data_IF_713045686112
#
_entry.id   IF_713045686112
#
_cell.length_a   1.000
_cell.length_b   1.000
_cell.length_c   1.000
_cell.angle_alpha   90.00
_cell.angle_beta   90.00
_cell.angle_gamma   90.00
#
_symmetry.space_group_name_H-M   'P 1'
#
loop_
_entity.id
_entity.type
_entity.pdbx_description
1 polymer ?
#
# COMPACT_ATOMS: atom_id res chain seq x y z
N UNK A 1 5.66 7.66 -3.55
CA UNK A 1 5.43 8.55 -2.78
C UNK A 1 6.47 8.74 -1.81
N UNK A 2 6.92 10.14 -1.44
CA UNK A 2 7.22 9.58 0.24
C UNK A 2 6.67 9.45 1.18
N UNK A 3 7.31 9.75 2.24
CA UNK A 3 6.08 9.90 3.52
C UNK A 3 5.80 11.25 3.75
N UNK A 4 6.52 12.08 3.44
CA UNK A 4 6.66 13.95 4.17
C UNK A 4 5.47 14.40 3.20
N UNK A 5 5.36 13.55 1.51
CA UNK A 5 4.98 14.19 0.40
C UNK A 5 3.20 13.81 0.49
N UNK A 6 3.15 12.20 1.20
CA UNK A 6 2.05 11.65 1.48
C UNK A 6 1.19 12.79 2.46
N UNK A 7 2.02 13.00 3.33
CA UNK A 7 1.42 13.88 5.01
C UNK A 7 0.76 15.24 4.16
N UNK A 8 1.83 15.63 3.27
CA UNK A 8 1.17 17.16 2.75
C UNK A 8 0.07 16.48 1.77
N UNK A 9 -0.40 16.14 1.28
CA UNK A 9 -1.38 15.29 0.80
C UNK A 9 -2.64 16.00 1.49
N UNK A 10 -2.37 14.62 2.67
CA UNK A 10 -3.27 14.12 3.70
C UNK A 10 -3.81 15.32 4.53
N UNK A 11 -2.76 16.34 4.78
CA UNK A 11 -2.77 18.04 5.33
C UNK A 11 -4.38 18.58 4.67
N UNK A 12 -4.71 18.29 3.40
CA UNK A 12 -5.65 19.25 2.71
C UNK A 12 -6.74 18.42 2.74
N UNK A 13 -7.13 17.71 3.30
CA UNK A 13 -8.56 17.08 3.80
C UNK A 13 -8.99 17.03 5.23
N UNK A 14 -10.21 17.12 5.43
CA UNK A 14 -10.48 17.12 6.97
C UNK A 14 -9.90 15.87 7.66
N UNK A 15 -9.27 15.69 8.87
CA UNK A 15 -8.77 14.91 9.49
C UNK A 15 -9.80 13.87 10.36
N UNK A 16 -10.87 14.26 10.07
CA UNK A 16 -11.86 13.24 10.35
C UNK A 16 -12.04 12.21 9.43
N UNK A 17 -11.95 12.41 8.43
CA UNK A 17 -12.29 11.32 7.40
C UNK A 17 -11.89 10.18 7.63
N UNK A 18 -12.53 9.00 7.64
CA UNK A 18 -11.38 7.13 7.42
C UNK A 18 -10.60 7.84 6.00
N UNK A 19 -9.85 6.58 5.68
CA UNK A 19 -9.04 6.51 5.10
C UNK A 19 -9.45 5.09 4.55
N UNK A 20 -9.57 5.03 3.09
CA UNK A 20 -9.77 3.86 2.23
C UNK A 20 -8.82 3.85 1.18
N UNK A 21 -8.53 2.27 1.06
CA UNK A 21 -7.81 2.27 -0.32
C UNK A 21 -7.59 1.64 -1.02
N UNK A 22 -8.04 2.03 -2.89
CA UNK A 22 -8.58 1.26 -3.54
C UNK A 22 -7.63 0.79 -4.31
N UNK A 23 -8.25 -0.36 -5.26
CA UNK A 23 -7.62 -1.00 -6.08
C UNK A 23 -7.94 -1.65 -7.57
N UNK A 24 -7.64 -0.89 -8.89
CA UNK A 24 -8.65 -0.98 -10.02
C UNK A 24 -7.83 -2.54 -10.92
N UNK A 25 -7.19 -2.79 -9.80
CA UNK A 25 -6.42 -4.47 -10.26
C UNK A 25 -7.55 -5.26 -10.86
N UNK A 26 -7.90 -5.66 -11.79
CA UNK A 26 -8.76 -7.22 -12.56
C UNK A 26 -8.63 -8.14 -11.49
N UNK A 27 -7.12 -8.03 -11.04
CA UNK A 27 -7.51 -9.65 -10.51
C UNK A 27 -7.60 -9.77 -9.14
N UNK A 28 -7.78 -8.35 -8.72
CA UNK A 28 -8.57 -7.85 -6.68
C UNK A 28 -9.99 -7.30 -6.89
N UNK A 29 -10.51 -6.97 -8.18
CA UNK A 29 -12.07 -6.79 -8.10
C UNK A 29 -12.53 -7.13 -8.37
N UNK A 30 -14.15 -6.98 -7.57
CA UNK A 30 -14.92 -8.26 -8.13
C UNK A 30 -15.85 -7.97 -9.15
N UNK A 31 -16.54 -8.65 -10.19
CA UNK A 31 -17.24 -8.74 -11.34
C UNK A 31 -18.59 -7.55 -10.98
N UNK A 32 -18.42 -6.86 -12.01
CA UNK A 32 -19.59 -5.36 -12.15
C UNK A 32 -18.93 -4.50 -11.11
N UNK A 33 -17.92 -4.48 -10.73
CA UNK A 33 -17.11 -3.16 -9.93
C UNK A 33 -15.65 -3.02 -10.33
N UNK A 34 -15.56 -1.55 -9.92
CA UNK A 34 -14.46 -0.68 -10.95
C UNK A 34 -13.15 -0.88 -9.78
N UNK A 35 -13.43 -0.92 -8.75
CA UNK A 35 -12.54 -0.93 -7.64
C UNK A 35 -12.86 -2.13 -6.47
N UNK A 36 -12.00 -2.58 -5.56
CA UNK A 36 -11.87 -3.16 -4.18
C UNK A 36 -11.62 -2.20 -3.59
N UNK A 37 -12.41 -1.63 -2.64
CA UNK A 37 -11.89 -1.18 -1.34
C UNK A 37 -11.14 -1.82 -0.30
N UNK A 38 -10.24 -1.48 0.74
CA UNK A 38 -9.41 -1.68 1.66
C UNK A 38 -9.25 -0.67 2.80
N UNK A 39 -9.43 -1.19 3.89
CA UNK A 39 -9.09 -0.65 5.36
C UNK A 39 -7.72 -0.50 5.27
N UNK A 40 -7.39 0.66 5.87
CA UNK A 40 -5.85 0.73 6.45
C UNK A 40 -5.87 0.02 8.08
N UNK A 41 -5.52 -0.85 8.36
CA UNK A 41 -5.19 -1.26 9.60
C UNK A 41 -4.14 -0.92 10.53
N UNK A 42 -2.49 -0.78 10.04
CA UNK A 42 -1.60 -0.60 10.40
C UNK A 42 -0.60 0.22 9.38
N UNK A 43 0.41 1.27 9.89
CA UNK A 43 1.40 1.72 9.65
C UNK A 43 2.78 1.69 10.15
N UNK A 44 3.44 0.36 9.70
CA UNK A 44 5.00 0.57 10.16
C UNK A 44 5.93 0.97 9.15
N UNK A 45 7.22 -0.10 9.78
CA UNK A 45 8.53 0.49 8.67
C UNK A 45 9.17 -0.72 8.64
N UNK A 46 9.50 -1.05 7.29
CA UNK A 46 10.42 -2.09 7.32
C UNK A 46 11.69 -2.06 6.24
N UNK A 47 13.02 -2.77 6.57
CA UNK A 47 13.82 -2.36 5.48
C UNK A 47 13.46 -4.18 4.91
N UNK A 48 13.25 -3.91 3.37
CA UNK A 48 13.23 -5.14 2.50
C UNK A 48 13.78 -5.02 1.31
N UNK A 49 13.90 -5.79 0.46
CA UNK A 49 14.34 -5.97 -0.65
C UNK A 49 12.90 -6.01 -1.83
N UNK A 50 13.20 -5.23 -2.51
CA UNK A 50 12.17 -5.12 -3.48
C UNK A 50 12.86 -5.87 -5.00
N UNK A 51 11.94 -6.56 -5.52
CA UNK A 51 12.53 -7.31 -6.82
C UNK A 51 10.92 -7.17 -7.59
N UNK A 52 11.60 -7.29 -8.60
CA UNK A 52 10.86 -7.64 -10.01
C UNK A 52 9.92 -8.85 -10.80
N UNK A 53 9.36 -9.83 -10.68
CA UNK A 53 9.20 -10.84 -11.94
C UNK A 53 9.23 -10.34 -13.30
N UNK A 54 9.18 -11.55 -14.11
CA UNK A 54 9.54 -11.59 -15.50
C UNK A 54 8.42 -10.79 -16.03
N UNK A 55 7.16 -10.11 -15.28
CA UNK A 55 6.55 -9.33 -15.94
C UNK A 55 6.31 -8.35 -15.42
N UNK A 56 7.23 -7.92 -14.81
CA UNK A 56 7.82 -6.23 -13.85
C UNK A 56 6.82 -5.98 -13.15
N UNK A 57 6.25 -7.10 -12.37
CA UNK A 57 5.70 -6.58 -11.04
C UNK A 57 6.41 -6.79 -10.08
N UNK A 58 6.47 -5.98 -8.76
CA UNK A 58 7.33 -5.56 -7.56
C UNK A 58 6.85 -6.37 -6.80
N UNK A 59 7.75 -7.17 -5.77
CA UNK A 59 7.72 -8.47 -4.76
C UNK A 59 8.18 -7.82 -4.46
N UNK A 60 7.99 -8.19 -2.47
CA UNK A 60 8.50 -7.59 -1.61
C UNK A 60 9.08 -9.09 -1.03
N UNK A 61 10.55 -9.00 -1.07
CA UNK A 61 11.11 -10.04 -0.14
C UNK A 61 10.39 -10.25 1.28
N UNK A 62 9.61 -11.70 1.69
CA UNK A 62 9.38 -11.62 3.00
C UNK A 62 10.19 -11.90 4.00
N UNK A 63 11.36 -11.36 4.21
CA UNK A 63 12.29 -11.52 5.01
C UNK A 63 13.06 -10.19 5.34
N UNK A 64 12.94 -9.62 6.80
CA UNK A 64 13.63 -8.34 6.49
C UNK A 64 15.31 -8.85 6.60
N UNK A 65 15.53 -7.66 5.88
CA UNK A 65 16.86 -7.95 5.68
C UNK A 65 17.63 -6.88 6.29
N UNK A 66 18.79 -6.68 7.22
CA UNK A 66 19.92 -5.65 7.51
C UNK A 66 20.37 -4.56 6.90
N UNK A 67 20.87 -4.88 5.61
CA UNK A 67 20.90 -3.53 4.50
C UNK A 67 19.98 -3.60 3.87
N UNK A 68 18.54 -3.60 3.88
CA UNK A 68 17.79 -3.51 2.94
C UNK A 68 17.02 -2.66 2.25
N UNK A 69 16.78 -2.00 1.78
CA UNK A 69 16.16 -0.75 1.21
C UNK A 69 14.99 -0.09 2.09
N UNK A 70 15.11 0.63 3.54
CA UNK A 70 13.87 1.22 4.68
C UNK A 70 12.79 1.76 3.62
N UNK A 71 11.59 1.24 3.71
CA UNK A 71 10.30 1.50 3.60
C UNK A 71 9.03 1.72 4.82
N UNK A 72 8.20 2.58 4.03
CA UNK A 72 7.14 2.81 4.96
C UNK A 72 5.99 1.88 3.97
N UNK A 73 5.45 1.26 5.06
CA UNK A 73 4.65 0.29 4.93
C UNK A 73 3.30 0.54 4.86
N UNK A 74 1.82 0.83 4.46
CA UNK A 74 0.62 1.12 5.00
C UNK A 74 -0.25 -0.33 5.02
N UNK A 75 -0.61 -0.94 5.60
CA UNK A 75 -0.87 -2.35 5.65
C UNK A 75 -2.46 -2.50 5.23
N UNK A 76 -2.63 -2.82 4.70
CA UNK A 76 -4.41 -2.74 4.31
C UNK A 76 -4.94 -4.27 3.94
N UNK A 77 -6.83 -4.28 4.45
CA UNK A 77 -7.23 -5.63 4.44
C UNK A 77 -8.21 -5.26 3.35
N UNK A 78 -9.10 -6.50 2.86
CA UNK A 78 -10.26 -6.28 2.38
C UNK A 78 -11.17 -6.03 3.11
N UNK A 79 -12.23 -5.44 2.96
CA UNK A 79 -13.30 -4.97 4.12
C UNK A 79 -14.02 -6.71 3.54
N UNK A 80 -14.58 -6.82 4.23
CA UNK A 80 -15.55 -8.52 4.03
C UNK A 80 -16.73 -8.08 3.81
#
# INVERSE_FOLDING_TARGET
MKVKDLINQLQKLDPNLQVLAACEDEGVVVQGYVVRPFEVTEVSSVSVEIDSDDEGRRTMCSVPVEDGQKFAVIEITSVF
#
